data_IF_006759926091
#
_entry.id   IF_006759926091
#
_cell.length_a   1.000
_cell.length_b   1.000
_cell.length_c   1.000
_cell.angle_alpha   90.00
_cell.angle_beta   90.00
_cell.angle_gamma   90.00
#
_symmetry.space_group_name_H-M   'P 1'
#
loop_
_entity.id
_entity.type
_entity.pdbx_description
1 polymer ?
#
# COMPACT_ATOMS: atom_id res chain seq x y z
N UNK A 1 -10.19 -2.35 -4.49
CA UNK A 1 -9.39 -1.86 -3.27
C UNK A 1 -10.08 -1.65 -1.89
N UNK A 2 -11.15 -2.00 -1.88
CA UNK A 2 -12.04 -2.06 -0.55
C UNK A 2 -10.76 -2.96 0.83
N UNK A 3 -10.54 -4.27 0.21
CA UNK A 3 -9.49 -4.52 1.23
C UNK A 3 -8.56 -3.70 2.08
N UNK A 4 -7.32 -3.06 1.03
CA UNK A 4 -6.54 -1.98 1.46
C UNK A 4 -6.90 -0.38 1.83
N UNK A 5 -8.40 -0.46 1.87
CA UNK A 5 -8.79 0.92 2.49
C UNK A 5 -8.96 0.27 3.93
N UNK A 6 -9.87 -0.71 4.69
CA UNK A 6 -9.77 -1.42 5.34
C UNK A 6 -8.61 -1.81 6.31
N UNK A 7 -7.79 -2.09 5.97
CA UNK A 7 -6.51 -2.77 5.97
C UNK A 7 -5.91 -0.47 6.81
N UNK A 8 -6.06 0.28 5.92
CA UNK A 8 -5.28 0.97 6.03
C UNK A 8 -6.31 1.91 7.77
N UNK A 9 -8.05 1.55 7.62
CA UNK A 9 -8.48 2.16 8.46
C UNK A 9 -8.08 1.85 9.99
N UNK A 10 -7.55 0.27 9.96
CA UNK A 10 -7.44 -0.35 11.43
C UNK A 10 -6.10 0.24 11.45
N UNK A 11 -4.98 0.81 10.43
CA UNK A 11 -3.65 1.28 10.65
C UNK A 11 -3.91 2.64 11.62
N UNK A 12 -4.81 3.44 10.82
CA UNK A 12 -5.02 4.90 11.09
C UNK A 12 -5.36 4.64 12.49
N UNK A 13 -6.90 3.78 13.22
CA UNK A 13 -7.47 3.81 14.21
C UNK A 13 -6.48 3.50 15.39
N UNK A 14 -5.47 2.62 14.80
CA UNK A 14 -3.96 2.13 16.06
C UNK A 14 -3.09 3.68 16.24
N UNK A 15 -2.64 4.69 15.14
CA UNK A 15 -2.53 5.80 15.19
C UNK A 15 -2.77 6.78 15.90
N UNK A 16 -4.20 6.78 15.58
CA UNK A 16 -4.92 8.04 16.61
C UNK A 16 -4.84 7.39 17.96
N UNK A 17 -4.94 6.18 18.24
CA UNK A 17 -4.88 5.76 19.83
C UNK A 17 -3.68 5.87 20.21
N UNK A 18 -2.47 5.89 19.80
CA UNK A 18 -1.11 5.64 20.22
C UNK A 18 -0.82 7.12 20.19
N UNK A 19 -1.53 8.16 19.41
CA UNK A 19 -0.90 9.84 18.91
C UNK A 19 -1.76 10.06 20.54
N UNK A 20 -2.93 9.87 20.75
CA UNK A 20 -3.68 10.10 22.04
C UNK A 20 -3.49 9.40 23.11
N UNK A 21 -3.42 8.49 23.57
CA UNK A 21 -3.07 7.82 24.37
C UNK A 21 -1.64 8.17 24.88
N UNK A 22 -0.84 8.27 24.53
CA UNK A 22 0.74 7.98 24.66
C UNK A 22 1.17 8.93 23.99
N UNK A 23 0.72 9.84 23.37
CA UNK A 23 2.10 11.68 23.03
C UNK A 23 2.51 11.11 22.05
N UNK A 24 2.41 9.98 21.54
CA UNK A 24 2.89 9.15 20.38
C UNK A 24 2.86 9.65 18.52
N UNK A 25 3.85 10.28 18.29
CA UNK A 25 4.08 10.48 16.48
C UNK A 25 3.62 9.00 15.55
N UNK A 26 2.51 8.47 15.35
CA UNK A 26 2.34 7.08 13.97
C UNK A 26 3.37 7.66 13.08
N UNK A 27 3.86 6.47 12.66
CA UNK A 27 4.76 6.02 11.30
C UNK A 27 3.70 6.56 10.51
N UNK A 28 4.31 6.81 9.14
CA UNK A 28 3.70 7.26 7.56
C UNK A 28 2.60 6.36 7.50
N UNK A 29 2.54 4.59 7.65
CA UNK A 29 1.48 4.18 7.33
C UNK A 29 0.28 4.15 8.86
N UNK A 30 0.16 4.45 9.74
CA UNK A 30 -0.20 4.72 10.85
C UNK A 30 -1.01 6.06 10.99
N UNK A 31 -0.40 6.81 10.15
CA UNK A 31 -0.67 8.41 10.04
C UNK A 31 -1.48 8.59 9.28
N UNK A 32 -3.23 9.04 9.21
CA UNK A 32 -4.40 9.31 8.90
C UNK A 32 -4.21 10.35 7.55
N UNK A 33 -3.13 11.41 8.43
CA UNK A 33 -3.06 12.62 7.40
C UNK A 33 -1.90 12.39 5.83
N UNK A 34 -1.43 11.02 6.42
CA UNK A 34 -0.70 10.45 4.69
C UNK A 34 -1.54 9.47 3.97
N UNK A 35 -2.62 9.51 4.44
CA UNK A 35 -3.55 8.40 3.33
C UNK A 35 -2.87 8.39 1.69
N UNK A 36 -3.04 9.86 1.40
CA UNK A 36 -2.23 9.95 -0.27
C UNK A 36 -1.18 9.20 -0.40
N UNK A 37 -0.19 8.62 0.74
CA UNK A 37 0.83 7.78 0.16
C UNK A 37 0.45 6.23 0.56
N UNK A 38 -0.69 5.97 0.30
CA UNK A 38 -1.56 4.39 0.62
C UNK A 38 -0.42 3.93 -0.84
N UNK A 39 -1.10 4.79 -2.02
CA UNK A 39 -0.73 4.34 -3.30
C UNK A 39 0.80 3.94 -3.52
N UNK A 40 1.52 4.30 -2.81
CA UNK A 40 3.14 4.17 -2.68
C UNK A 40 3.54 3.34 -2.06
N UNK A 41 3.46 3.14 -1.34
CA UNK A 41 3.41 2.41 0.34
C UNK A 41 2.71 0.43 0.11
N UNK A 42 1.26 0.63 -1.03
CA UNK A 42 1.17 -0.39 -1.63
C UNK A 42 2.22 -0.99 -2.72
N UNK A 43 2.40 -0.31 -3.44
CA UNK A 43 4.12 -0.84 -4.34
C UNK A 43 5.10 -1.10 -3.93
N UNK A 44 5.18 -0.31 -2.91
CA UNK A 44 6.98 -1.06 -2.43
C UNK A 44 6.84 -2.63 -1.75
N UNK A 45 5.37 -2.45 -0.88
CA UNK A 45 4.88 -3.93 -0.20
C UNK A 45 5.03 -5.02 -1.34
N UNK A 46 4.32 -4.51 -2.25
CA UNK A 46 4.49 -5.71 -3.17
C UNK A 46 5.87 -6.26 -4.14
N UNK A 47 6.54 -4.86 -4.40
CA UNK A 47 7.94 -5.10 -4.43
C UNK A 47 9.02 -5.65 -3.61
N UNK A 48 8.73 -5.13 -2.00
CA UNK A 48 9.38 -5.52 -1.33
C UNK A 48 8.95 -7.34 -0.67
N UNK A 49 8.40 -7.89 -1.10
CA UNK A 49 7.88 -8.92 -0.18
C UNK A 49 6.72 -9.57 -1.41
N UNK A 50 5.57 -9.09 -2.09
CA UNK A 50 4.58 -10.28 -2.18
C UNK A 50 5.16 -10.89 -3.71
N UNK A 51 6.20 -10.37 -4.71
CA UNK A 51 6.77 -10.70 -5.88
C UNK A 51 7.36 -11.79 -5.46
N UNK A 52 8.25 -11.66 -4.57
CA UNK A 52 9.30 -12.65 -4.53
C UNK A 52 8.68 -14.28 -3.58
N UNK A 53 7.52 -13.85 -2.97
CA UNK A 53 7.07 -14.71 -2.38
C UNK A 53 6.05 -15.32 -3.69
N UNK A 54 5.27 -14.41 -4.16
CA UNK A 54 4.68 -15.61 -5.72
C UNK A 54 5.64 -15.80 -6.49
N UNK A 55 6.96 -15.13 -6.77
CA UNK A 55 7.45 -16.20 -7.68
C UNK A 55 8.27 -17.39 -7.06
N UNK A 56 8.61 -17.25 -5.58
CA UNK A 56 8.34 -18.51 -5.37
C UNK A 56 7.44 -19.94 -5.55
N UNK A 57 6.56 -19.23 -5.17
CA UNK A 57 5.29 -20.09 -5.13
C UNK A 57 5.04 -20.67 -6.60
N UNK A 58 5.24 -20.06 -7.84
CA UNK A 58 4.49 -19.95 -8.87
C UNK A 58 5.75 -20.82 -9.44
N UNK A 59 7.22 -21.08 -9.07
CA UNK A 59 8.09 -21.80 -9.34
C UNK A 59 8.33 -23.34 -8.86
N UNK A 60 7.30 -23.44 -7.36
CA UNK A 60 6.69 -24.65 -7.04
C UNK A 60 5.62 -25.14 -7.54
N UNK A 61 4.80 -24.81 -8.18
CA UNK A 61 3.53 -25.48 -8.54
C UNK A 61 3.13 -24.42 -9.55
N UNK A 62 2.77 -24.91 -11.01
CA UNK A 62 2.41 -23.55 -12.06
C UNK A 62 0.84 -23.16 -11.94
N UNK A 63 0.04 -24.19 -10.95
CA UNK A 63 -1.17 -23.49 -10.67
C UNK A 63 -1.30 -22.67 -9.33
N UNK A 64 -0.13 -22.29 -9.20
CA UNK A 64 0.13 -20.69 -8.38
C UNK A 64 0.46 -19.60 -9.28
N UNK A 65 0.76 -19.65 -10.42
CA UNK A 65 0.73 -18.66 -11.34
C UNK A 65 0.23 -17.66 -11.38
N UNK A 66 -1.67 -17.63 -11.50
CA UNK A 66 -2.73 -16.93 -11.17
C UNK A 66 -2.14 -15.73 -10.29
N UNK A 67 -1.63 -16.54 -8.77
CA UNK A 67 -1.46 -15.57 -7.76
C UNK A 67 -0.44 -14.48 -8.09
N UNK A 68 1.00 -14.89 -8.65
CA UNK A 68 1.72 -13.73 -9.17
C UNK A 68 1.35 -12.71 -10.35
N UNK A 69 0.37 -13.36 -11.05
CA UNK A 69 -0.31 -12.27 -12.29
C UNK A 69 -0.66 -11.51 -11.57
N UNK A 70 -1.76 -11.40 -10.63
CA UNK A 70 -2.73 -10.91 -10.30
C UNK A 70 -1.99 -10.20 -9.12
N UNK A 71 -1.01 -10.36 -8.45
CA UNK A 71 -0.11 -9.57 -8.01
C UNK A 71 0.64 -8.20 -8.31
N UNK A 72 0.70 -8.92 -9.51
CA UNK A 72 1.34 -8.18 -10.49
C UNK A 72 0.57 -7.18 -11.57
N UNK A 73 -0.37 -7.57 -11.34
CA UNK A 73 -1.55 -6.61 -12.17
C UNK A 73 -1.97 -5.59 -11.10
N UNK A 74 -2.12 -6.07 -9.31
CA UNK A 74 -2.25 -5.13 -8.67
C UNK A 74 -1.67 -3.80 -8.23
N UNK A 75 -0.07 -4.21 -8.67
CA UNK A 75 0.92 -3.54 -8.65
C UNK A 75 1.08 -2.25 -9.45
N UNK A 76 1.03 -2.93 -10.61
CA UNK A 76 0.47 -1.85 -12.19
C UNK A 76 -0.57 -0.03 -11.47
N UNK A 77 -1.70 -1.33 -10.77
CA UNK A 77 -3.39 -0.76 -10.57
C UNK A 77 -2.29 0.86 -9.40
N UNK A 78 -2.11 -0.28 -8.58
CA UNK A 78 -1.49 0.93 -7.47
C UNK A 78 -0.46 1.75 -7.90
N UNK A 79 0.83 1.42 -9.13
CA UNK A 79 1.45 2.11 -9.44
C UNK A 79 0.62 3.87 -10.33
N UNK A 80 -0.30 3.44 -10.86
CA UNK A 80 -1.08 4.25 -11.36
C UNK A 80 -1.74 5.46 -10.86
N UNK A 81 -2.15 4.72 -9.65
CA UNK A 81 -2.68 5.58 -8.14
C UNK A 81 -1.54 6.60 -7.72
N UNK A 82 -0.58 5.90 -7.60
CA UNK A 82 0.56 7.02 -6.92
C UNK A 82 1.07 8.18 -8.05
N UNK A 83 1.47 7.91 -8.96
CA UNK A 83 1.66 8.78 -10.04
C UNK A 83 0.26 9.76 -10.19
N UNK A 84 -0.85 9.43 -9.71
CA UNK A 84 -2.51 10.32 -9.83
C UNK A 84 -1.77 11.41 -8.60
N UNK A 85 -1.59 10.45 -7.65
CA UNK A 85 -0.99 11.37 -6.36
C UNK A 85 -0.50 12.32 -6.20
N UNK A 86 0.97 12.01 -6.56
CA UNK A 86 1.77 12.78 -7.31
C UNK A 86 1.47 14.33 -7.71
N UNK A 87 0.72 13.59 -9.33
CA UNK A 87 0.37 15.12 -10.39
C UNK A 87 -0.38 15.56 -9.58
N UNK A 88 -1.47 15.15 -8.67
CA UNK A 88 -2.36 16.22 -7.85
C UNK A 88 -1.63 17.06 -7.02
N UNK A 89 -0.59 16.74 -6.44
CA UNK A 89 -0.07 17.76 -5.54
C UNK A 89 0.96 19.10 -5.90
N UNK A 90 1.62 18.47 -7.97
CA UNK A 90 1.50 19.80 -8.49
C UNK A 90 1.42 20.58 -9.22
N UNK A 91 -0.43 20.67 -9.07
CA UNK A 91 -1.38 20.90 -9.47
C UNK A 91 -1.75 22.05 -8.66
N UNK A 92 -1.06 22.25 -7.34
CA UNK A 92 -1.92 23.35 -6.59
C UNK A 92 -0.88 24.05 -5.76
N UNK A 93 0.52 24.33 -6.75
CA UNK A 93 1.58 25.00 -6.97
C UNK A 93 1.68 26.29 -7.86
N UNK A 94 0.75 26.32 -9.12
CA UNK A 94 0.79 26.91 -10.24
C UNK A 94 -0.04 27.95 -9.90
#
# INVERSE_FOLDING_TARGET
>A
MQIAELVATEFFEQGDKERRELNIEPIDLMNREKRDKIPSMQVSFIDAICIQLYETLAGMSEYCSPLLEGCQKNRQHWKRLAEECEKGLGNGLV
#
